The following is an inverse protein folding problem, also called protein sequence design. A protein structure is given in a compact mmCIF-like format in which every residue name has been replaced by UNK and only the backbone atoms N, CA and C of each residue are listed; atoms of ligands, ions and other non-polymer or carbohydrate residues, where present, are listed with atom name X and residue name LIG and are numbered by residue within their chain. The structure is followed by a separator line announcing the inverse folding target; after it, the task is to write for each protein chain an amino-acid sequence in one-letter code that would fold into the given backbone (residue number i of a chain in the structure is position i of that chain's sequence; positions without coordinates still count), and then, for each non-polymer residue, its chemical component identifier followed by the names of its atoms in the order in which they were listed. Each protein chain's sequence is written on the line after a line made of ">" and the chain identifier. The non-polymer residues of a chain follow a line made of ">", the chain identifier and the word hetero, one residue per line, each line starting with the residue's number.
data_IF_875908913129
#
_entry.id   IF_875908913129
#
_cell.length_a   1.000
_cell.length_b   1.000
_cell.length_c   1.000
_cell.angle_alpha   90.00
_cell.angle_beta   90.00
_cell.angle_gamma   90.00
#
_symmetry.space_group_name_H-M   'P 1'
#
loop_
_entity.id
_entity.type
_entity.pdbx_description
1 polymer ?
#
# COMPACT_ATOMS: atom_id res chain seq x y z
N UNK A 1 -3.57 -24.93 -2.91
CA UNK A 1 -3.96 -23.79 -2.16
C UNK A 1 -2.84 -22.79 -2.72
N UNK A 2 -3.37 -21.10 -2.72
CA UNK A 2 -2.72 -20.48 -3.71
C UNK A 2 -1.66 -19.39 -2.57
N UNK A 3 -0.34 -19.19 -3.06
CA UNK A 3 0.54 -18.84 -2.39
C UNK A 3 0.66 -17.33 -2.43
N UNK A 4 0.74 -16.61 -0.96
CA UNK A 4 0.78 -15.45 -0.91
C UNK A 4 1.85 -15.19 -0.47
N UNK A 5 2.33 -13.77 -0.78
CA UNK A 5 3.65 -13.15 -0.39
C UNK A 5 3.04 -11.58 0.26
N UNK A 6 4.58 -11.55 1.28
CA UNK A 6 3.91 -9.79 2.11
C UNK A 6 4.71 -8.80 1.44
N UNK A 7 4.07 -7.91 0.62
CA UNK A 7 4.99 -7.24 -0.11
C UNK A 7 4.75 -5.88 1.12
N UNK A 8 5.77 -4.67 0.79
CA UNK A 8 5.67 -3.33 1.33
C UNK A 8 5.79 -2.13 0.60
N UNK A 9 4.77 -1.44 0.52
CA UNK A 9 4.36 -0.69 -0.79
C UNK A 9 5.19 0.82 0.13
N UNK A 10 5.35 1.73 -0.74
CA UNK A 10 5.21 3.30 0.01
C UNK A 10 4.86 3.90 -1.46
N UNK A 11 4.29 5.02 -0.86
CA UNK A 11 3.70 6.10 -1.88
C UNK A 11 3.72 7.20 -0.70
N UNK A 12 3.81 8.07 -1.60
CA UNK A 12 4.01 9.85 -0.97
C UNK A 12 2.83 10.51 -1.31
N UNK A 13 1.86 10.96 -1.08
CA UNK A 13 0.89 11.30 -1.38
C UNK A 13 0.48 12.98 -0.63
N UNK A 14 -0.24 13.31 -1.17
CA UNK A 14 -1.02 14.68 -0.23
C UNK A 14 -1.92 14.00 1.00
N UNK A 15 -1.65 14.58 2.08
CA UNK A 15 -2.93 14.29 3.28
C UNK A 15 -4.56 13.84 2.27
N UNK A 16 -4.87 14.53 1.85
CA UNK A 16 -6.02 14.79 1.39
C UNK A 16 -6.83 13.50 0.63
N UNK A 17 -5.71 13.06 -0.10
CA UNK A 17 -5.75 11.77 -0.86
C UNK A 17 -5.29 9.90 -0.43
N UNK A 18 -4.98 10.18 0.83
CA UNK A 18 -4.78 9.17 1.38
C UNK A 18 -6.15 8.17 1.34
N UNK A 19 -6.98 8.09 1.39
CA UNK A 19 -8.08 7.23 0.97
C UNK A 19 -8.09 7.19 -0.21
N UNK A 20 -7.92 7.98 -1.51
CA UNK A 20 -7.52 7.49 -2.65
C UNK A 20 -6.90 6.30 -3.03
N UNK A 21 -5.33 6.65 -2.24
CA UNK A 21 -4.37 5.84 -2.86
C UNK A 21 -4.67 4.60 -2.19
N UNK A 22 -4.93 4.33 -0.67
CA UNK A 22 -5.18 3.82 -0.27
C UNK A 22 -6.25 2.11 -0.82
N UNK A 23 -7.37 3.39 -1.79
CA UNK A 23 -8.34 2.48 -2.45
C UNK A 23 -7.91 1.89 -3.68
N UNK A 24 -6.82 2.38 -4.03
CA UNK A 24 -6.42 2.23 -5.88
C UNK A 24 -5.20 0.82 -5.09
N UNK A 25 -4.23 1.45 -4.48
CA UNK A 25 -3.74 -0.01 -4.17
C UNK A 25 -3.78 -1.38 -3.50
N UNK A 26 -5.69 -1.36 -2.78
CA UNK A 26 -6.22 -2.46 -2.66
C UNK A 26 -6.87 -2.98 -3.44
N UNK A 27 -7.35 -2.34 -4.70
CA UNK A 27 -7.50 -2.73 -6.19
C UNK A 27 -6.41 -3.80 -6.74
N UNK A 28 -5.31 -3.78 -6.09
CA UNK A 28 -3.83 -4.22 -7.37
C UNK A 28 -3.89 -5.67 -6.43
N UNK A 29 -3.91 -6.11 -5.14
CA UNK A 29 -3.36 -6.81 -4.08
C UNK A 29 -4.71 -7.67 -3.17
N UNK A 30 -4.18 -8.53 -2.96
CA UNK A 30 -5.18 -9.57 -2.27
C UNK A 30 -5.70 -8.56 -0.86
N UNK A 31 -5.06 -8.18 -0.21
CA UNK A 31 -5.34 -7.02 1.01
C UNK A 31 -4.40 -6.51 1.44
N UNK A 32 -4.23 -5.53 2.21
CA UNK A 32 -3.58 -4.80 3.04
C UNK A 32 -3.75 -4.70 4.11
N UNK A 33 -3.01 -5.92 4.97
CA UNK A 33 -2.45 -6.34 6.36
C UNK A 33 -2.87 -4.99 7.23
N UNK A 34 -1.99 -4.17 6.78
CA UNK A 34 -1.75 -2.91 7.78
C UNK A 34 -0.67 -1.87 6.92
N UNK A 35 -1.01 -0.66 7.33
CA UNK A 35 -0.46 0.54 6.76
C UNK A 35 -0.03 1.27 7.89
N UNK A 36 1.33 2.11 7.62
CA UNK A 36 1.55 3.33 7.71
C UNK A 36 1.93 4.56 7.91
N UNK A 37 1.38 5.48 8.62
CA UNK A 37 1.69 7.14 7.73
C UNK A 37 2.79 7.64 8.39
N UNK A 38 3.67 8.32 7.52
CA UNK A 38 5.10 8.70 8.24
C UNK A 38 5.13 10.17 7.56
N UNK A 39 4.83 11.04 8.59
CA UNK A 39 4.73 12.32 8.24
C UNK A 39 6.64 12.66 7.44
N UNK A 40 6.27 13.86 6.92
CA UNK A 40 7.18 14.33 5.83
C UNK A 40 7.46 16.06 6.17
N UNK A 41 8.68 16.35 5.80
CA UNK A 41 8.88 17.97 5.76
C UNK A 41 8.00 18.95 5.74
N UNK A 42 7.05 18.59 4.57
CA UNK A 42 6.12 19.15 4.20
C UNK A 42 4.72 18.86 5.28
N UNK A 43 4.02 19.45 5.54
CA UNK A 43 3.23 19.28 6.14
C UNK A 43 1.45 18.91 5.80
N UNK A 44 1.74 18.71 4.24
CA UNK A 44 0.40 18.20 3.81
C UNK A 44 0.90 17.26 3.01
N UNK A 45 2.34 16.82 3.17
CA UNK A 45 2.09 15.35 2.45
C UNK A 45 3.08 14.54 3.39
N UNK A 46 2.33 13.39 2.73
CA UNK A 46 2.81 12.01 3.74
C UNK A 46 3.37 10.86 3.01
N UNK A 47 4.16 9.96 3.89
CA UNK A 47 4.66 8.66 3.02
C UNK A 47 3.57 7.79 3.57
N UNK A 48 2.91 6.83 2.72
CA UNK A 48 2.23 5.72 3.33
C UNK A 48 3.04 4.52 2.68
N UNK A 49 3.06 3.70 4.02
CA UNK A 49 3.89 2.20 4.26
C UNK A 49 2.92 1.48 4.67
N UNK A 50 2.69 0.21 3.24
CA UNK A 50 1.68 -0.16 3.33
C UNK A 50 2.10 -1.91 3.40
N UNK A 51 1.86 -2.90 4.54
CA UNK A 51 1.80 -4.63 4.32
C UNK A 51 0.52 -4.85 3.44
N UNK A 52 0.82 -4.98 2.15
CA UNK A 52 0.15 -5.86 1.72
C UNK A 52 0.57 -7.39 1.27
N UNK A 53 -0.45 -7.65 0.84
CA UNK A 53 -0.84 -9.20 0.98
C UNK A 53 -1.04 -9.48 -0.83
N UNK A 54 -0.01 -10.13 -1.65
CA UNK A 54 -0.13 -10.40 -2.78
C UNK A 54 -0.55 -12.22 -3.15
N UNK A 55 -0.41 -12.34 -4.39
CA UNK A 55 -0.87 -13.64 -5.16
C UNK A 55 0.78 -13.88 -5.74
N UNK A 56 1.30 -14.65 -5.62
CA UNK A 56 2.58 -15.14 -6.04
C UNK A 56 1.97 -15.91 -7.38
N UNK A 57 1.65 -15.55 -8.49
CA UNK A 57 1.73 -15.77 -9.60
C UNK A 57 2.80 -16.27 -9.98
N UNK A 58 2.50 -17.51 -10.77
CA UNK A 58 3.73 -17.97 -11.19
C UNK A 58 3.85 -18.10 -12.24
N UNK A 59 3.52 -17.67 -13.09
CA UNK A 59 3.58 -17.49 -14.44
C UNK A 59 4.85 -17.90 -14.73
N UNK A 60 4.95 -18.41 -15.06
CA UNK A 60 5.91 -18.72 -15.32
C UNK A 60 5.94 -19.25 -15.59
#
# INVERSE_FOLDING_TARGET
>A
MMPCEVEYRQVECHIDYIADVLNKVRKTVVAINNFRILETTNSKWVILIMECEVLKDMEE
#
